data_IF_494468208064
#
_entry.id   IF_494468208064
#
_cell.length_a   1.000
_cell.length_b   1.000
_cell.length_c   1.000
_cell.angle_alpha   90.00
_cell.angle_beta   90.00
_cell.angle_gamma   90.00
#
_symmetry.space_group_name_H-M   'P 1'
#
loop_
_entity.id
_entity.type
_entity.pdbx_description
1 polymer ?
#
# COMPACT_ATOMS: atom_id res chain seq x y z
N UNK A 1 -22.84 10.18 -29.87
CA UNK A 1 -21.84 9.24 -29.50
C UNK A 1 -20.43 9.72 -29.67
N UNK A 2 -19.77 9.96 -28.88
CA UNK A 2 -18.08 10.22 -29.39
C UNK A 2 -17.81 8.74 -28.92
N UNK A 3 -16.63 8.15 -29.41
CA UNK A 3 -15.96 7.14 -29.75
C UNK A 3 -14.60 7.64 -29.08
N UNK A 4 -14.05 6.39 -28.25
CA UNK A 4 -12.86 6.35 -27.17
C UNK A 4 -11.52 6.31 -28.80
N UNK A 5 -10.34 6.90 -28.23
CA UNK A 5 -8.86 6.81 -28.43
C UNK A 5 -8.10 6.80 -27.79
N UNK A 6 -7.43 5.56 -27.62
CA UNK A 6 -6.37 5.12 -26.45
C UNK A 6 -5.57 5.01 -27.46
N UNK A 7 -4.14 5.75 -27.21
CA UNK A 7 -2.89 5.16 -28.52
C UNK A 7 -2.16 4.50 -27.02
N UNK A 8 -2.24 3.20 -27.08
CA UNK A 8 -1.01 2.42 -26.60
C UNK A 8 0.40 2.37 -27.46
N UNK A 9 1.53 3.10 -26.98
CA UNK A 9 2.29 3.13 -27.79
C UNK A 9 3.43 1.68 -26.74
N UNK A 10 3.80 0.85 -27.51
CA UNK A 10 4.64 -0.43 -27.14
C UNK A 10 5.69 -0.28 -28.05
N UNK A 11 6.56 0.12 -27.61
CA UNK A 11 8.57 -0.24 -27.64
C UNK A 11 8.95 -1.66 -27.76
N UNK A 12 9.28 -2.25 -28.73
CA UNK A 12 9.83 -3.51 -28.51
C UNK A 12 11.07 -3.16 -29.29
N UNK A 13 12.17 -3.54 -28.40
CA UNK A 13 13.72 -3.78 -28.85
C UNK A 13 13.93 -5.29 -27.97
N UNK A 14 14.23 -5.96 -29.42
CA UNK A 14 15.29 -7.32 -28.97
C UNK A 14 16.17 -7.48 -29.07
N UNK A 15 17.10 -7.91 -28.38
CA UNK A 15 18.11 -8.71 -27.62
C UNK A 15 18.57 -9.88 -27.86
N UNK A 16 18.89 -10.43 -29.12
CA UNK A 16 19.18 -12.23 -29.09
C UNK A 16 20.12 -12.68 -28.30
N UNK A 17 20.47 -13.37 -27.02
CA UNK A 17 21.09 -13.82 -26.73
C UNK A 17 20.60 -15.43 -26.60
N UNK A 18 20.93 -16.44 -27.42
CA UNK A 18 20.81 -17.99 -26.90
C UNK A 18 22.13 -18.33 -26.57
N UNK A 19 22.29 -19.46 -25.86
CA UNK A 19 22.99 -20.08 -25.37
C UNK A 19 22.74 -20.90 -23.90
N UNK A 20 22.34 -22.79 -24.66
CA UNK A 20 22.82 -24.05 -23.82
C UNK A 20 21.99 -23.85 -22.39
N UNK A 21 21.42 -25.27 -22.75
CA UNK A 21 21.01 -25.97 -22.19
C UNK A 21 22.42 -26.57 -21.10
N UNK A 22 22.17 -26.97 -20.43
CA UNK A 22 22.79 -28.19 -19.25
C UNK A 22 23.12 -27.92 -17.93
N UNK A 23 23.23 -28.69 -17.29
CA UNK A 23 23.39 -29.50 -15.73
C UNK A 23 22.65 -28.75 -14.62
N UNK A 24 22.09 -29.48 -13.31
CA UNK A 24 22.15 -29.95 -12.44
C UNK A 24 23.43 -29.53 -11.60
N UNK A 25 23.24 -29.41 -10.18
CA UNK A 25 23.83 -29.28 -9.05
C UNK A 25 25.27 -28.20 -9.06
N UNK A 26 25.29 -27.71 -8.07
CA UNK A 26 26.48 -27.47 -7.05
C UNK A 26 27.14 -26.24 -6.74
N UNK A 27 27.54 -25.46 -6.03
CA UNK A 27 28.47 -24.83 -4.83
C UNK A 27 28.70 -23.08 -5.75
N UNK A 28 28.34 -22.63 -5.03
CA UNK A 28 29.57 -21.41 -4.86
C UNK A 28 30.36 -20.71 -5.29
N UNK A 29 30.44 -19.29 -5.74
CA UNK A 29 31.13 -18.35 -5.05
C UNK A 29 30.64 -16.74 -5.70
N UNK A 30 31.01 -16.14 -4.64
CA UNK A 30 30.54 -15.14 -4.72
C UNK A 30 30.98 -13.77 -5.34
N UNK A 31 30.05 -13.19 -6.38
CA UNK A 31 29.97 -11.64 -6.71
C UNK A 31 29.10 -10.67 -6.74
N UNK A 32 29.32 -9.95 -5.81
CA UNK A 32 28.87 -8.85 -4.76
C UNK A 32 27.22 -8.19 -5.68
N UNK A 33 26.28 -8.41 -5.34
CA UNK A 33 25.22 -7.91 -5.79
C UNK A 33 25.15 -6.37 -4.53
N UNK A 34 24.93 -5.52 -5.13
CA UNK A 34 24.62 -4.04 -3.90
C UNK A 34 23.86 -4.44 -3.24
N UNK A 35 23.92 -4.49 -1.84
CA UNK A 35 22.92 -4.97 -0.63
C UNK A 35 22.13 -4.02 -1.01
N UNK A 36 20.64 -4.36 -1.29
CA UNK A 36 19.38 -3.92 -1.01
C UNK A 36 19.31 -3.72 0.26
N UNK A 37 19.31 -2.78 0.89
CA UNK A 37 18.98 -2.81 2.66
C UNK A 37 17.84 -3.11 2.86
N UNK A 38 17.79 -4.33 3.12
CA UNK A 38 16.39 -4.88 3.31
C UNK A 38 15.84 -4.13 4.86
N UNK A 39 15.43 -3.10 4.55
CA UNK A 39 14.91 -2.22 5.57
C UNK A 39 13.81 -3.76 6.78
N UNK A 40 14.36 -4.01 7.59
CA UNK A 40 13.83 -4.87 8.49
C UNK A 40 12.42 -4.66 8.52
N UNK A 41 11.11 -5.15 8.12
CA UNK A 41 10.03 -4.99 8.66
C UNK A 41 9.19 -4.52 9.91
N UNK A 42 8.93 -3.00 9.56
CA UNK A 42 8.72 -2.52 10.87
C UNK A 42 7.08 -2.95 11.12
N UNK A 43 7.20 -3.69 12.26
CA UNK A 43 6.17 -4.15 12.67
C UNK A 43 5.49 -2.94 13.31
N UNK A 44 4.25 -2.63 12.42
CA UNK A 44 3.45 -1.28 12.45
C UNK A 44 2.98 -2.11 14.00
N UNK A 45 2.33 -0.98 14.37
CA UNK A 45 1.73 -1.35 16.09
C UNK A 45 0.64 -1.75 15.00
N UNK A 46 0.23 -2.97 16.30
CA UNK A 46 -1.35 -3.24 16.02
C UNK A 46 -2.59 -2.61 17.28
N UNK A 47 -3.85 -2.29 16.91
CA UNK A 47 -4.15 -1.66 18.27
C UNK A 47 -5.23 -2.68 18.90
N UNK A 48 -5.05 -2.14 20.05
CA UNK A 48 -6.15 -3.19 20.78
C UNK A 48 -7.38 -2.56 20.80
N UNK A 49 -8.41 -3.51 21.47
CA UNK A 49 -9.55 -3.42 21.38
C UNK A 49 -10.50 -2.33 21.33
N UNK A 50 -9.98 -1.39 22.22
CA UNK A 50 -10.69 -0.14 22.25
C UNK A 50 -10.40 0.69 21.15
N UNK A 51 -8.79 0.93 21.08
CA UNK A 51 -8.19 1.65 20.12
C UNK A 51 -9.04 1.19 18.48
N UNK A 52 -9.57 -0.16 18.20
CA UNK A 52 -9.93 -0.75 17.18
C UNK A 52 -11.63 0.18 16.72
N UNK A 53 -12.48 0.49 17.88
CA UNK A 53 -13.69 0.65 17.98
C UNK A 53 -13.16 2.39 17.82
N UNK A 54 -12.25 2.71 18.39
CA UNK A 54 -12.53 4.28 17.75
C UNK A 54 -11.86 4.72 16.68
N UNK A 55 -10.88 3.70 16.37
CA UNK A 55 -10.45 3.61 14.84
C UNK A 55 -12.02 3.67 13.57
N UNK A 56 -12.83 2.38 14.51
CA UNK A 56 -14.12 2.57 13.47
C UNK A 56 -14.95 3.47 13.18
N UNK A 57 -15.52 4.06 14.57
CA UNK A 57 -15.60 5.38 14.46
C UNK A 57 -15.29 6.40 14.05
N UNK A 58 -13.37 6.94 13.77
CA UNK A 58 -12.86 7.92 12.87
C UNK A 58 -13.42 7.35 12.11
N UNK A 59 -12.91 6.43 11.07
CA UNK A 59 -13.35 5.72 9.71
C UNK A 59 -14.92 5.60 9.26
N UNK A 60 -16.12 5.53 10.21
CA UNK A 60 -17.10 5.84 10.01
C UNK A 60 -17.70 7.21 9.77
N UNK A 61 -17.14 8.35 10.18
CA UNK A 61 -17.36 9.66 10.14
C UNK A 61 -16.79 10.07 8.80
N UNK A 62 -15.78 9.29 8.29
CA UNK A 62 -14.86 9.86 6.92
C UNK A 62 -15.93 9.71 6.27
N UNK A 63 -17.01 8.90 6.21
CA UNK A 63 -18.28 8.11 5.46
C UNK A 63 -17.81 7.09 4.55
N UNK A 64 -16.64 5.66 4.92
CA UNK A 64 -16.33 4.70 4.16
C UNK A 64 -16.53 4.20 3.36
N UNK A 65 -18.59 3.81 4.42
CA UNK A 65 -19.17 2.90 4.31
C UNK A 65 -18.55 1.20 4.47
N UNK A 66 -17.02 1.26 5.01
CA UNK A 66 -16.66 0.29 5.08
C UNK A 66 -15.89 -0.55 6.30
N UNK A 67 -16.86 0.00 7.13
CA UNK A 67 -16.96 -0.54 8.78
C UNK A 67 -17.55 -1.31 8.67
N UNK A 68 -18.82 -1.86 7.49
CA UNK A 68 -19.29 -2.79 7.54
C UNK A 68 -18.54 -4.25 8.16
N UNK A 69 -16.77 -4.19 7.50
CA UNK A 69 -16.10 -5.15 7.22
C UNK A 69 -14.85 -5.13 8.52
N UNK A 70 -15.19 -5.26 9.56
CA UNK A 70 -13.88 -4.84 10.63
C UNK A 70 -12.57 -4.98 10.44
N UNK A 71 -12.82 -6.68 9.95
CA UNK A 71 -11.14 -7.36 9.73
C UNK A 71 -10.12 -6.40 8.99
N UNK A 72 -10.79 -6.36 7.11
CA UNK A 72 -9.83 -5.50 6.54
C UNK A 72 -9.68 -4.06 6.49
N UNK A 73 -10.07 -3.68 7.52
CA UNK A 73 -10.22 -2.22 8.39
C UNK A 73 -9.09 -1.74 9.36
N UNK A 74 -8.86 -2.56 9.87
CA UNK A 74 -7.65 -2.55 10.86
C UNK A 74 -6.40 -3.01 10.51
N UNK A 75 -6.14 -3.97 9.27
CA UNK A 75 -5.34 -4.51 8.15
C UNK A 75 -5.09 -3.32 8.14
N UNK A 76 -5.85 -2.46 6.91
CA UNK A 76 -5.16 -1.06 6.26
C UNK A 76 -4.72 -0.02 7.13
N UNK A 77 -5.26 -0.25 8.09
CA UNK A 77 -4.77 0.69 8.84
C UNK A 77 -3.26 0.57 9.62
N UNK A 78 -3.50 -0.62 9.70
CA UNK A 78 -2.02 -1.09 9.94
C UNK A 78 -1.05 -1.04 8.78
N UNK A 79 -1.14 -1.24 8.08
CA UNK A 79 -0.27 -0.55 6.75
C UNK A 79 0.15 1.03 6.56
N UNK A 80 -1.08 1.88 6.55
CA UNK A 80 -1.03 2.66 6.34
C UNK A 80 -0.28 3.55 8.28
N UNK A 81 -0.09 2.72 8.97
CA UNK A 81 1.11 3.22 10.63
C UNK A 81 2.43 2.48 9.48
N UNK A 82 2.59 1.27 9.36
CA UNK A 82 3.57 1.39 8.80
C UNK A 82 4.35 2.14 7.63
N UNK A 83 3.60 2.99 6.63
CA UNK A 83 4.02 4.10 5.86
C UNK A 83 4.06 5.13 6.96
N UNK A 84 3.51 5.81 7.71
CA UNK A 84 4.36 6.85 8.53
C UNK A 84 5.39 6.25 9.57
N UNK A 85 5.24 4.97 9.73
CA UNK A 85 6.68 4.56 10.58
C UNK A 85 7.70 5.13 10.45
N UNK A 86 7.65 4.33 8.97
CA UNK A 86 8.46 4.64 8.25
C UNK A 86 9.22 5.71 7.08
N UNK A 87 8.50 6.50 7.51
CA UNK A 87 8.84 7.99 7.11
C UNK A 87 8.77 8.20 5.61
N UNK A 88 7.79 7.75 5.06
CA UNK A 88 7.36 7.85 3.82
C UNK A 88 6.71 9.67 3.51
N UNK A 89 6.77 10.11 2.60
CA UNK A 89 6.33 11.13 2.17
C UNK A 89 4.73 11.45 2.42
N UNK A 90 4.54 12.59 3.23
CA UNK A 90 2.62 12.89 3.41
C UNK A 90 2.20 12.47 2.60
N UNK A 91 2.06 13.01 0.91
CA UNK A 91 1.55 13.02 0.18
C UNK A 91 1.51 11.38 -0.45
N UNK A 92 2.25 10.77 -0.31
CA UNK A 92 2.50 9.42 -0.95
C UNK A 92 2.05 8.70 0.39
N UNK A 93 2.09 8.76 1.81
CA UNK A 93 1.35 7.77 2.79
C UNK A 93 -0.23 8.65 2.54
N UNK A 94 -0.86 9.58 2.57
CA UNK A 94 -2.02 9.83 1.93
C UNK A 94 -2.39 9.49 0.87
N UNK A 95 -1.84 9.15 -0.21
CA UNK A 95 -2.39 8.41 -1.24
C UNK A 95 -2.66 7.00 -1.52
N UNK A 96 -1.72 6.09 -0.38
CA UNK A 96 -1.81 4.49 -0.17
C UNK A 96 -2.72 4.21 0.65
N UNK A 97 -3.01 5.34 1.60
CA UNK A 97 -4.07 5.48 2.56
C UNK A 97 -5.38 5.16 1.92
N UNK A 98 -5.84 6.33 0.86
CA UNK A 98 -6.78 6.23 0.05
C UNK A 98 -7.20 4.92 -1.14
N UNK A 99 -5.59 4.64 -1.17
CA UNK A 99 -5.80 3.51 -2.23
C UNK A 99 -6.59 2.00 -1.34
N UNK A 100 -5.69 1.82 -0.43
CA UNK A 100 -6.22 0.75 0.72
C UNK A 100 -7.36 0.62 1.08
N UNK A 101 -8.39 2.29 1.02
CA UNK A 101 -9.53 1.77 1.56
C UNK A 101 -10.64 2.19 0.12
N UNK A 102 -9.70 2.38 -0.51
CA UNK A 102 -10.63 2.65 -2.30
C UNK A 102 -12.00 1.66 -3.03
N UNK A 103 -11.74 0.25 -1.78
CA UNK A 103 -11.76 -0.71 -2.48
C UNK A 103 -13.75 -0.80 -3.20
N UNK A 104 -14.48 -0.06 -2.78
CA UNK A 104 -16.01 -0.41 -2.80
C UNK A 104 -17.20 0.43 -3.24
N UNK A 105 -17.07 2.28 -3.35
CA UNK A 105 -17.89 2.57 -4.28
C UNK A 105 -17.05 3.91 -5.17
N UNK A 106 -17.63 3.99 -6.31
CA UNK A 106 -16.48 5.07 -6.73
C UNK A 106 -17.69 6.29 -6.81
N UNK A 107 -18.36 6.95 -5.54
CA UNK A 107 -19.30 7.80 -5.05
C UNK A 107 -17.34 8.88 -4.95
N UNK A 108 -17.99 10.08 -5.53
CA UNK A 108 -17.18 11.10 -5.29
C UNK A 108 -15.76 11.30 -4.39
N UNK A 109 -15.01 11.69 -5.13
CA UNK A 109 -13.40 12.00 -4.07
C UNK A 109 -13.82 12.65 -3.30
N UNK A 110 -14.12 12.47 -1.81
CA UNK A 110 -13.69 13.29 -0.92
C UNK A 110 -12.27 14.16 -1.10
N UNK A 111 -12.52 14.95 -1.00
CA UNK A 111 -10.96 16.12 -1.29
C UNK A 111 -10.71 15.88 0.02
N UNK A 112 -9.08 15.17 -0.10
CA UNK A 112 -7.80 15.03 1.15
C UNK A 112 -9.16 13.94 1.86
N UNK A 113 -9.57 12.65 1.55
CA UNK A 113 -10.00 11.57 2.01
C UNK A 113 -8.61 11.35 2.24
N UNK A 114 -7.86 10.66 1.78
CA UNK A 114 -6.13 10.03 2.06
C UNK A 114 -5.63 10.94 3.40
N UNK A 115 -5.80 11.91 3.41
CA UNK A 115 -5.05 12.84 4.49
C UNK A 115 -5.89 12.38 5.98
N UNK A 116 -7.84 12.37 5.86
CA UNK A 116 -8.27 11.95 6.87
C UNK A 116 -7.90 10.87 7.28
N UNK A 117 -8.03 9.92 6.74
CA UNK A 117 -7.98 8.68 7.31
C UNK A 117 -6.41 8.44 7.65
N UNK A 118 -5.40 9.15 7.42
CA UNK A 118 -4.04 9.11 7.80
C UNK A 118 -4.35 9.51 9.51
N UNK A 119 -4.60 10.94 9.27
CA UNK A 119 -4.82 11.78 10.74
C UNK A 119 -5.95 10.93 12.01
N UNK A 120 -6.83 10.02 11.19
CA UNK A 120 -7.74 9.17 12.21
C UNK A 120 -6.89 7.47 12.66
N UNK A 121 -5.78 7.19 11.77
CA UNK A 121 -4.78 6.23 12.35
C UNK A 121 -3.81 7.02 13.04
N UNK A 122 -3.20 8.10 13.17
CA UNK A 122 -2.63 8.62 14.02
C UNK A 122 -3.40 8.89 15.32
N UNK A 123 -4.35 9.45 15.36
CA UNK A 123 -5.20 9.81 16.17
C UNK A 123 -5.26 8.41 17.41
N UNK A 124 -5.38 7.60 16.69
CA UNK A 124 -5.79 6.34 17.34
C UNK A 124 -5.11 5.49 17.86
N UNK A 125 -4.04 4.78 17.06
CA UNK A 125 -2.98 4.08 17.76
C UNK A 125 -1.14 4.36 17.03
N UNK A 126 -1.32 5.24 15.93
CA UNK A 126 0.19 5.69 15.24
C UNK A 126 0.32 6.08 15.90
N UNK A 127 1.64 6.73 16.60
CA UNK A 127 2.28 7.27 17.69
C UNK A 127 3.44 7.78 17.20
#
# INVERSE_FOLDING_TARGET
MRMHNNKIMVGAAVAAAALLLTACSGASDSSSSPEAVATAPTVAPSPDATQRQELYRALEAIDLGYVRRTGPAVRHAMEVCADITAGKDPATTAKNAEASFRGLDEQESVHDRGQKIVDAVKRTFCH
#
